data_IF_497752668851
#
_entry.id   IF_497752668851
#
_cell.length_a   1.000
_cell.length_b   1.000
_cell.length_c   1.000
_cell.angle_alpha   90.00
_cell.angle_beta   90.00
_cell.angle_gamma   90.00
#
_symmetry.space_group_name_H-M   'P 1'
#
loop_
_entity.id
_entity.type
_entity.pdbx_description
1 polymer ?
#
# COMPACT_ATOMS: atom_id res chain seq x y z
N UNK A 1 -22.84 -16.86 5.31
CA UNK A 1 -23.92 -17.39 4.28
C UNK A 1 -23.97 -18.95 3.61
N UNK A 2 -23.38 -19.91 4.51
CA UNK A 2 -23.49 -21.38 3.75
C UNK A 2 -24.60 -21.58 3.29
N UNK A 3 -25.14 -22.09 1.98
CA UNK A 3 -26.35 -22.71 1.24
C UNK A 3 -27.23 -21.73 0.46
N UNK A 4 -27.34 -20.38 1.32
CA UNK A 4 -27.90 -19.61 0.67
C UNK A 4 -27.79 -19.14 -0.81
N UNK A 5 -28.97 -19.75 -1.91
CA UNK A 5 -29.02 -19.68 -3.37
C UNK A 5 -28.42 -21.42 -3.75
N UNK A 6 -27.84 -22.25 -3.01
CA UNK A 6 -27.39 -23.22 -3.51
C UNK A 6 -25.91 -22.98 -3.88
N UNK A 7 -25.18 -21.37 -3.08
CA UNK A 7 -23.75 -21.53 -3.45
C UNK A 7 -23.07 -21.48 -2.45
N UNK A 8 -21.72 -22.16 -2.53
CA UNK A 8 -20.94 -22.31 -1.27
C UNK A 8 -20.12 -20.74 -0.72
N UNK A 9 -20.17 -20.35 0.67
CA UNK A 9 -19.83 -19.25 1.23
C UNK A 9 -18.67 -18.67 0.70
N UNK A 10 -17.68 -18.97 0.11
CA UNK A 10 -16.63 -18.40 -0.45
C UNK A 10 -16.91 -17.51 -2.37
N UNK A 11 -17.79 -18.01 -2.85
CA UNK A 11 -18.76 -17.80 -4.05
C UNK A 11 -19.21 -16.57 -3.81
N UNK A 12 -19.87 -16.16 -2.84
CA UNK A 12 -21.17 -14.91 -2.33
C UNK A 12 -19.73 -13.76 -2.41
N UNK A 13 -18.37 -13.98 -1.65
CA UNK A 13 -17.67 -13.47 -1.15
C UNK A 13 -16.98 -12.40 -2.45
N UNK A 14 -16.45 -13.46 -3.78
CA UNK A 14 -16.34 -12.62 -4.84
C UNK A 14 -17.82 -12.34 -5.63
N UNK A 15 -18.48 -12.59 -5.39
CA UNK A 15 -20.43 -12.14 -6.35
C UNK A 15 -20.69 -10.11 -5.56
N UNK A 16 -20.22 -10.58 -4.34
CA UNK A 16 -20.51 -9.24 -3.78
C UNK A 16 -19.39 -8.49 -3.91
N UNK A 17 -17.99 -8.83 -4.10
CA UNK A 17 -16.95 -7.98 -4.15
C UNK A 17 -17.07 -7.14 -5.37
N UNK A 18 -16.88 -8.73 -6.49
CA UNK A 18 -17.39 -8.17 -8.08
C UNK A 18 -19.01 -7.15 -8.25
N UNK A 19 -19.76 -7.47 -7.46
CA UNK A 19 -20.50 -6.48 -8.03
C UNK A 19 -20.72 -4.80 -7.37
N UNK A 20 -19.84 -4.56 -6.19
CA UNK A 20 -19.63 -3.17 -6.05
C UNK A 20 -18.28 -2.75 -6.65
N UNK A 21 -17.42 -3.55 -7.15
CA UNK A 21 -16.31 -3.17 -8.38
C UNK A 21 -17.76 -2.43 -9.63
N UNK A 22 -18.23 -3.43 -10.24
CA UNK A 22 -19.05 -2.72 -11.33
C UNK A 22 -20.03 -1.44 -11.29
N UNK A 23 -20.57 -1.27 -10.08
CA UNK A 23 -21.31 -0.05 -9.50
C UNK A 23 -20.49 1.00 -9.68
N UNK A 24 -18.79 0.40 -9.44
CA UNK A 24 -18.05 1.76 -8.81
C UNK A 24 -17.60 2.19 -10.06
N UNK A 25 -17.51 1.27 -10.73
CA UNK A 25 -16.81 1.39 -12.87
C UNK A 25 -18.39 2.23 -13.29
N UNK A 26 -19.16 2.18 -13.24
CA UNK A 26 -20.62 2.66 -13.41
C UNK A 26 -20.44 4.18 -13.15
N UNK A 27 -20.27 4.78 -12.03
CA UNK A 27 -19.95 6.00 -10.96
C UNK A 27 -18.79 6.18 -12.12
N UNK A 28 -17.61 5.72 -11.78
CA UNK A 28 -16.42 6.91 -12.54
C UNK A 28 -16.70 6.78 -13.86
N UNK A 29 -17.39 6.07 -14.52
CA UNK A 29 -17.75 6.01 -16.22
C UNK A 29 -18.75 7.54 -16.11
N UNK A 30 -19.17 8.00 -15.37
CA UNK A 30 -20.14 9.18 -15.26
C UNK A 30 -19.29 10.14 -14.44
N UNK A 31 -18.54 9.95 -13.98
CA UNK A 31 -17.82 10.80 -13.45
C UNK A 31 -16.48 11.14 -13.67
N UNK A 32 -15.77 10.64 -13.91
CA UNK A 32 -14.45 10.78 -14.18
C UNK A 32 -14.20 11.49 -15.74
N UNK A 33 -13.68 12.51 -15.15
CA UNK A 33 -13.14 13.22 -16.94
C UNK A 33 -11.84 13.39 -16.95
N UNK A 34 -11.58 13.20 -18.48
CA UNK A 34 -10.07 12.91 -18.77
C UNK A 34 -9.20 13.62 -18.29
N UNK A 35 -9.89 15.82 -18.67
CA UNK A 35 -8.76 16.56 -18.51
C UNK A 35 -9.58 17.25 -17.59
N UNK A 36 -8.43 18.41 -16.85
CA UNK A 36 -9.00 19.42 -16.25
C UNK A 36 -9.70 20.63 -16.92
N UNK A 37 -10.05 20.66 -18.32
CA UNK A 37 -10.70 21.37 -19.15
C UNK A 37 -12.43 21.22 -19.12
N UNK A 38 -12.23 19.82 -18.99
CA UNK A 38 -13.87 19.06 -18.81
C UNK A 38 -14.57 19.00 -17.74
N UNK A 39 -13.64 19.10 -16.40
CA UNK A 39 -14.08 18.95 -15.20
C UNK A 39 -15.23 19.95 -14.64
N UNK A 40 -16.31 19.79 -14.65
CA UNK A 40 -17.47 20.67 -14.25
C UNK A 40 -17.53 21.02 -12.84
N UNK A 41 -16.45 20.12 -11.69
CA UNK A 41 -16.11 20.58 -10.60
C UNK A 41 -15.35 21.07 -10.46
N UNK A 42 -14.57 21.42 -10.79
CA UNK A 42 -13.45 23.00 -10.46
C UNK A 42 -14.40 24.17 -10.96
N UNK A 43 -13.41 24.92 -10.62
CA UNK A 43 -13.72 26.60 -10.29
C UNK A 43 -12.86 27.07 -11.38
N UNK A 44 -12.96 28.06 -11.99
CA UNK A 44 -12.35 28.85 -13.03
C UNK A 44 -11.04 29.01 -12.49
N UNK A 45 -10.92 29.56 -11.41
CA UNK A 45 -9.40 29.86 -10.80
C UNK A 45 -8.83 28.62 -10.31
N UNK A 46 -9.33 27.39 -10.07
CA UNK A 46 -8.63 25.98 -9.66
C UNK A 46 -7.84 25.36 -11.23
N UNK A 47 -8.86 25.22 -12.14
CA UNK A 47 -9.19 24.89 -13.25
C UNK A 47 -7.82 26.17 -13.74
N UNK A 48 -7.45 26.79 -13.74
CA UNK A 48 -6.63 27.97 -14.04
C UNK A 48 -4.95 27.50 -13.50
N UNK A 49 -5.03 27.58 -12.47
CA UNK A 49 -4.01 26.80 -11.24
C UNK A 49 -3.47 25.57 -12.01
N UNK A 50 -4.44 24.59 -12.22
CA UNK A 50 -4.23 23.36 -12.49
C UNK A 50 -3.60 23.31 -13.75
N UNK A 51 -4.43 23.75 -14.84
CA UNK A 51 -3.53 24.05 -15.80
C UNK A 51 -2.37 24.49 -16.17
N UNK A 52 -2.04 25.60 -15.62
CA UNK A 52 -0.45 26.30 -15.46
C UNK A 52 0.59 25.51 -14.59
N UNK A 53 -0.05 24.13 -13.63
CA UNK A 53 0.71 23.14 -12.99
C UNK A 53 1.11 22.54 -13.96
N UNK A 54 0.15 21.90 -14.77
CA UNK A 54 0.05 20.52 -15.44
C UNK A 54 1.25 21.01 -16.72
N UNK A 55 1.11 22.46 -17.39
CA UNK A 55 2.08 23.10 -18.11
C UNK A 55 3.69 23.07 -17.87
N UNK A 56 3.52 23.73 -16.57
CA UNK A 56 5.00 23.40 -16.14
C UNK A 56 5.38 22.10 -15.39
N UNK A 57 4.73 21.02 -15.68
CA UNK A 57 4.62 19.51 -15.31
C UNK A 57 5.10 18.96 -16.32
N UNK A 58 4.45 19.05 -17.81
CA UNK A 58 4.54 18.83 -18.54
C UNK A 58 5.22 19.10 -20.09
N UNK A 59 5.85 20.52 -19.44
CA UNK A 59 7.07 21.19 -19.96
C UNK A 59 8.35 19.99 -19.47
N UNK A 60 8.34 19.66 -18.40
CA UNK A 60 9.37 18.90 -18.19
C UNK A 60 9.41 17.13 -18.83
N UNK A 61 8.10 16.78 -19.58
CA UNK A 61 8.17 15.36 -19.94
C UNK A 61 7.59 15.68 -21.52
N UNK A 62 8.50 15.63 -22.40
CA UNK A 62 8.41 15.75 -23.81
C UNK A 62 6.98 14.82 -24.37
N UNK A 63 5.32 14.96 -24.48
CA UNK A 63 4.70 14.35 -25.45
C UNK A 63 5.16 13.10 -26.18
N UNK A 64 6.37 12.82 -26.55
CA UNK A 64 6.89 12.88 -28.37
C UNK A 64 7.84 11.37 -27.60
N UNK A 65 7.22 9.86 -27.07
CA UNK A 65 7.90 8.86 -26.93
C UNK A 65 9.10 8.60 -27.79
N UNK A 66 10.48 9.10 -27.14
CA UNK A 66 11.23 9.00 -28.22
C UNK A 66 12.36 7.48 -27.75
N UNK A 67 12.53 6.28 -28.29
CA UNK A 67 13.96 5.54 -27.83
C UNK A 67 14.70 5.89 -27.26
N UNK A 68 15.42 7.37 -27.56
CA UNK A 68 16.78 7.57 -26.65
C UNK A 68 16.58 7.90 -24.70
N UNK A 69 15.15 8.41 -24.81
CA UNK A 69 14.50 8.14 -23.37
C UNK A 69 14.65 6.36 -22.31
N UNK A 70 14.55 5.78 -23.17
CA UNK A 70 13.95 4.13 -22.72
C UNK A 70 15.92 3.77 -22.40
N UNK A 71 16.78 4.13 -23.29
CA UNK A 71 18.01 3.78 -22.85
C UNK A 71 18.78 4.51 -21.96
N UNK A 72 18.31 5.78 -22.17
CA UNK A 72 18.69 7.35 -20.88
C UNK A 72 18.20 6.51 -19.69
N UNK A 73 16.73 6.09 -19.21
CA UNK A 73 15.98 5.65 -17.98
C UNK A 73 16.87 4.10 -17.63
N UNK A 74 17.17 3.15 -18.24
CA UNK A 74 18.09 1.79 -18.36
C UNK A 74 19.50 2.12 -18.09
N UNK A 75 19.91 3.09 -18.36
CA UNK A 75 21.35 3.30 -18.08
C UNK A 75 21.51 4.09 -16.77
N UNK A 76 20.43 4.84 -16.14
CA UNK A 76 20.78 5.43 -15.27
C UNK A 76 20.92 4.81 -13.59
N UNK A 77 21.79 4.92 -13.39
CA UNK A 77 22.14 3.73 -12.40
C UNK A 77 21.36 4.01 -10.68
N UNK A 78 20.87 5.83 -11.06
CA UNK A 78 19.73 5.70 -9.93
C UNK A 78 18.68 5.45 -9.82
N UNK A 79 18.20 5.09 -11.01
CA UNK A 79 16.79 4.73 -11.10
C UNK A 79 16.97 2.98 -10.61
N UNK A 80 18.24 1.82 -10.80
CA UNK A 80 18.18 0.82 -10.34
C UNK A 80 18.74 1.06 -8.51
N UNK A 81 18.97 1.86 -8.11
CA UNK A 81 19.42 2.26 -6.93
C UNK A 81 17.50 2.20 -6.24
N UNK A 82 16.57 2.65 -7.03
CA UNK A 82 15.66 3.10 -6.30
C UNK A 82 14.87 1.63 -6.60
N UNK A 83 15.16 0.99 -7.99
CA UNK A 83 14.67 -0.23 -8.19
C UNK A 83 14.13 -1.25 -6.85
N UNK A 84 15.92 -1.06 -6.59
CA UNK A 84 16.99 -1.72 -5.50
C UNK A 84 16.15 -1.97 -4.10
N UNK A 85 16.07 -0.22 -3.86
CA UNK A 85 15.72 -0.37 -2.41
C UNK A 85 14.03 -0.49 -2.36
N UNK A 86 13.30 0.08 -3.27
CA UNK A 86 11.79 -0.45 -3.44
C UNK A 86 11.59 -2.35 -3.01
N UNK A 87 12.74 -2.58 -3.82
CA UNK A 87 12.54 -4.47 -4.07
C UNK A 87 12.68 -4.64 -2.56
N UNK A 88 13.69 -4.64 -2.48
CA UNK A 88 14.00 -4.64 -0.82
C UNK A 88 13.23 -4.76 0.33
N UNK A 89 12.55 -4.00 0.42
CA UNK A 89 11.22 -3.15 1.00
C UNK A 89 10.15 -3.75 1.36
N UNK A 90 9.64 -3.99 -0.37
CA UNK A 90 8.65 -4.34 -0.50
C UNK A 90 8.47 -5.75 -0.29
N UNK A 91 9.48 -7.03 -0.57
CA UNK A 91 9.24 -8.31 -0.33
C UNK A 91 9.16 -8.27 1.00
N UNK A 92 9.80 -8.05 2.06
CA UNK A 92 9.53 -8.43 3.72
C UNK A 92 8.05 -7.90 3.62
N UNK A 93 7.75 -6.80 3.54
CA UNK A 93 6.20 -6.37 3.70
C UNK A 93 5.12 -7.16 2.95
N UNK A 94 5.26 -7.63 2.12
CA UNK A 94 4.51 -8.69 1.26
C UNK A 94 4.72 -10.20 1.51
N UNK A 95 5.44 -10.54 1.80
CA UNK A 95 5.61 -11.92 2.35
C UNK A 95 5.07 -12.02 4.09
N UNK A 96 5.17 -10.77 4.38
CA UNK A 96 5.05 -10.69 6.51
C UNK A 96 3.13 -10.97 6.04
N UNK A 97 3.08 -10.02 5.13
CA UNK A 97 1.08 -9.41 5.28
C UNK A 97 0.66 -11.22 4.83
N UNK A 98 1.14 -11.95 3.58
CA UNK A 98 0.79 -13.18 3.44
C UNK A 98 1.24 -14.47 4.05
N UNK A 99 2.53 -14.59 5.22
CA UNK A 99 2.47 -15.56 5.98
C UNK A 99 1.63 -15.40 7.03
N UNK A 100 1.01 -13.85 7.60
CA UNK A 100 0.61 -13.37 8.96
C UNK A 100 -0.14 -14.45 9.51
N UNK A 101 -1.23 -14.98 8.46
CA UNK A 101 -2.74 -15.66 8.81
C UNK A 101 -2.00 -17.16 9.33
N UNK A 102 -0.85 -17.56 8.59
CA UNK A 102 -0.12 -19.06 9.10
C UNK A 102 0.86 -19.10 10.48
N UNK A 103 1.73 -17.80 9.91
CA UNK A 103 2.27 -17.63 11.88
C UNK A 103 1.56 -17.60 12.82
N UNK A 104 -0.35 -16.96 12.77
CA UNK A 104 -0.49 -17.03 13.96
C UNK A 104 -1.71 -18.14 13.72
N UNK A 105 -2.33 -19.08 12.79
CA UNK A 105 -2.49 -20.57 13.46
C UNK A 105 -1.38 -21.44 13.87
N UNK A 106 -0.32 -21.28 13.64
CA UNK A 106 0.95 -21.56 14.20
C UNK A 106 1.00 -21.71 15.78
N UNK A 107 0.50 -20.91 16.16
CA UNK A 107 0.07 -20.30 17.64
C UNK A 107 -0.89 -21.26 18.65
N UNK A 108 -2.07 -21.74 17.95
CA UNK A 108 -2.71 -22.47 18.37
C UNK A 108 -4.13 -21.81 17.96
N UNK A 109 -4.30 -21.12 17.27
CA UNK A 109 -5.55 -20.02 16.94
C UNK A 109 -6.43 -20.99 15.61
N UNK A 110 -7.28 -20.91 15.49
CA UNK A 110 -8.35 -21.74 14.37
C UNK A 110 -8.06 -20.86 13.42
N UNK A 111 -8.37 -21.44 12.43
CA UNK A 111 -8.35 -20.81 11.17
C UNK A 111 -8.89 -19.44 10.74
N UNK A 112 -10.15 -19.46 11.39
CA UNK A 112 -11.44 -18.67 11.50
C UNK A 112 -10.42 -17.81 12.21
N UNK A 113 -10.45 -17.75 13.30
CA UNK A 113 -9.79 -16.58 14.74
C UNK A 113 -8.68 -16.52 14.31
N UNK A 114 -7.48 -16.87 12.98
CA UNK A 114 -6.44 -16.41 12.96
C UNK A 114 -6.46 -15.29 11.53
N UNK A 115 -7.51 -15.59 11.18
CA UNK A 115 -8.10 -14.51 9.97
C UNK A 115 -8.60 -13.22 10.52
N UNK A 116 -9.36 -13.34 11.90
CA UNK A 116 -9.51 -11.90 12.47
C UNK A 116 -8.60 -11.60 13.47
N UNK A 117 -7.47 -12.33 14.05
CA UNK A 117 -6.77 -11.93 14.41
C UNK A 117 -5.34 -10.80 13.67
N UNK A 118 -5.46 -11.12 12.33
CA UNK A 118 -4.57 -10.52 11.27
C UNK A 118 -4.86 -9.29 11.48
N UNK A 119 -6.54 -8.62 11.76
CA UNK A 119 -7.14 -7.15 11.51
C UNK A 119 -6.31 -6.40 12.37
N UNK A 120 -6.16 -6.50 14.17
CA UNK A 120 -5.29 -5.38 14.68
C UNK A 120 -3.37 -5.06 14.27
N UNK A 121 -2.85 -6.10 14.21
CA UNK A 121 -1.53 -5.71 13.55
C UNK A 121 -1.56 -4.97 12.18
N UNK A 122 -2.60 -5.15 11.21
CA UNK A 122 -2.46 -4.67 10.20
C UNK A 122 -3.30 -3.36 10.25
N UNK A 123 -3.89 -3.18 11.31
CA UNK A 123 -4.56 -1.46 11.81
C UNK A 123 -3.11 -1.06 12.41
N UNK A 124 -2.50 -1.45 13.28
CA UNK A 124 -1.35 -0.72 13.86
C UNK A 124 -0.52 -0.35 12.98
N UNK A 125 -0.64 -1.16 11.61
CA UNK A 125 0.52 -0.47 10.24
C UNK A 125 -0.18 0.80 9.65
N UNK A 126 -1.32 0.13 9.44
CA UNK A 126 -2.15 1.67 9.10
C UNK A 126 -1.97 2.83 9.71
N UNK A 127 -2.42 2.89 10.66
CA UNK A 127 -2.55 4.16 11.76
C UNK A 127 -0.45 4.52 12.27
N UNK A 128 0.34 3.99 11.79
CA UNK A 128 1.78 4.49 11.70
C UNK A 128 1.71 5.01 10.14
N UNK A 129 1.51 4.06 9.40
CA UNK A 129 1.52 4.53 8.19
C UNK A 129 0.82 6.25 7.95
N UNK A 130 -0.19 6.41 8.57
CA UNK A 130 -0.44 7.47 8.61
C UNK A 130 0.01 8.63 9.52
N UNK A 131 0.45 7.97 10.48
CA UNK A 131 1.02 9.07 11.59
C UNK A 131 2.62 9.47 10.88
N UNK A 132 3.31 8.75 10.61
CA UNK A 132 4.66 8.60 9.42
C UNK A 132 4.57 9.49 8.26
N UNK A 133 3.17 9.15 7.58
CA UNK A 133 3.09 10.35 6.32
C UNK A 133 3.24 11.30 6.55
N UNK A 134 1.79 11.93 7.59
CA UNK A 134 1.93 13.31 8.13
C UNK A 134 3.01 13.69 8.09
N UNK A 135 4.03 13.08 9.43
CA UNK A 135 5.29 13.74 10.01
C UNK A 135 6.18 14.18 8.59
N UNK A 136 6.18 13.15 7.99
CA UNK A 136 7.28 13.03 6.53
C UNK A 136 7.01 14.27 5.82
N UNK A 137 5.60 14.54 5.32
CA UNK A 137 5.43 15.57 4.33
C UNK A 137 5.32 17.14 5.56
N UNK A 138 5.14 16.74 6.42
CA UNK A 138 5.27 18.51 6.87
C UNK A 138 6.61 18.79 7.44
N UNK A 139 7.85 17.52 7.63
CA UNK A 139 9.57 17.99 7.44
C UNK A 139 9.90 17.78 6.12
N UNK A 140 9.52 17.51 4.84
CA UNK A 140 10.04 17.60 3.60
C UNK A 140 11.18 16.64 3.03
N UNK A 141 11.46 15.98 4.38
CA UNK A 141 12.52 14.75 4.51
C UNK A 141 12.16 13.31 4.75
N UNK A 142 12.12 13.00 3.61
CA UNK A 142 11.52 11.33 4.10
C UNK A 142 12.29 10.20 4.29
N UNK A 143 13.82 10.70 3.77
CA UNK A 143 15.00 9.71 3.67
C UNK A 143 14.72 9.29 5.16
N UNK A 144 15.43 9.99 6.23
CA UNK A 144 15.48 9.73 7.50
C UNK A 144 14.48 8.98 8.49
N UNK A 145 12.96 8.93 7.52
CA UNK A 145 11.85 8.69 8.55
C UNK A 145 12.17 7.01 8.49
N UNK A 146 12.11 6.81 6.93
CA UNK A 146 12.74 5.75 6.12
C UNK A 146 13.35 4.59 7.30
N UNK A 147 14.61 5.19 7.01
CA UNK A 147 15.83 4.96 7.89
C UNK A 147 15.63 4.61 9.16
N UNK A 148 15.10 5.54 9.93
CA UNK A 148 14.24 5.50 11.84
C UNK A 148 13.27 3.89 11.83
N UNK A 149 12.87 3.83 10.92
CA UNK A 149 11.63 2.61 11.23
C UNK A 149 12.14 1.35 10.80
N UNK A 150 13.28 1.05 9.91
CA UNK A 150 13.83 -0.02 9.39
C UNK A 150 14.18 -0.61 10.92
N UNK A 151 15.17 -0.25 11.64
CA UNK A 151 15.56 -0.91 13.12
C UNK A 151 14.51 -1.74 13.70
N UNK A 152 13.17 -0.82 13.50
CA UNK A 152 11.48 -1.14 14.31
C UNK A 152 11.39 -2.76 13.67
N UNK A 153 11.48 -2.53 12.45
CA UNK A 153 11.05 -3.79 11.81
C UNK A 153 12.19 -4.83 12.43
N UNK A 154 13.39 -4.81 12.07
CA UNK A 154 14.60 -5.55 12.05
C UNK A 154 13.94 -6.37 13.90
N UNK A 155 13.43 -5.47 14.42
CA UNK A 155 13.43 -6.14 15.90
C UNK A 155 11.82 -6.69 16.24
N UNK A 156 11.46 -6.48 14.92
CA UNK A 156 9.66 -6.99 15.52
C UNK A 156 9.93 -8.37 14.69
N UNK A 157 10.81 -8.91 13.73
CA UNK A 157 11.48 -10.03 13.36
C UNK A 157 11.97 -10.98 14.57
N UNK A 158 12.76 -9.90 15.03
CA UNK A 158 13.68 -10.41 15.50
C UNK A 158 12.81 -11.50 17.16
N UNK A 159 11.98 -10.66 17.23
CA UNK A 159 11.23 -11.08 18.47
C UNK A 159 10.33 -12.01 18.23
N UNK A 160 9.84 -12.33 16.83
CA UNK A 160 8.92 -13.22 16.31
C UNK A 160 9.83 -14.88 16.07
N UNK A 161 11.14 -14.64 16.27
CA UNK A 161 12.21 -15.35 15.95
C UNK A 161 12.46 -16.40 17.29
N UNK A 162 12.97 -15.09 18.32
CA UNK A 162 13.63 -15.61 19.60
C UNK A 162 12.24 -15.90 20.09
N UNK A 163 11.15 -15.91 20.29
CA UNK A 163 9.69 -16.16 21.46
C UNK A 163 8.77 -17.38 20.73
N UNK A 164 9.04 -17.78 22.14
CA UNK A 164 7.60 -19.09 21.63
C UNK A 164 6.60 -19.10 22.42
N UNK A 165 6.21 -17.57 23.18
CA UNK A 165 5.03 -17.29 23.70
C UNK A 165 4.07 -17.06 22.75
N UNK A 166 2.92 -17.28 22.21
CA UNK A 166 2.06 -16.52 21.65
C UNK A 166 1.97 -15.24 21.52
N UNK A 167 1.50 -14.61 22.65
CA UNK A 167 1.49 -13.47 23.15
C UNK A 167 2.16 -11.84 22.41
N UNK A 168 3.91 -13.23 22.66
CA UNK A 168 4.61 -12.12 22.44
C UNK A 168 4.95 -12.21 20.90
N UNK A 169 4.64 -13.34 19.95
CA UNK A 169 4.73 -13.61 18.80
C UNK A 169 3.79 -12.60 18.18
N UNK A 170 2.69 -12.58 18.90
CA UNK A 170 1.86 -11.53 18.64
C UNK A 170 1.97 -9.92 18.41
N UNK A 171 2.79 -9.38 19.71
CA UNK A 171 3.35 -8.49 19.91
C UNK A 171 4.30 -7.85 18.71
N UNK A 172 5.31 -8.92 18.61
CA UNK A 172 6.25 -9.02 17.33
C UNK A 172 5.76 -8.74 15.81
N UNK A 173 4.22 -9.25 15.95
CA UNK A 173 4.17 -8.52 14.57
C UNK A 173 3.06 -7.43 14.18
N UNK A 174 3.21 -7.00 15.43
CA UNK A 174 2.56 -5.41 15.38
C UNK A 174 3.56 -4.31 15.20
N UNK A 175 4.57 -5.21 15.82
CA UNK A 175 5.75 -4.30 15.71
C UNK A 175 6.36 -4.53 13.92
N UNK A 176 6.03 -5.79 13.60
CA UNK A 176 7.02 -5.72 12.26
C UNK A 176 5.99 -4.90 11.19
N UNK A 177 4.87 -4.68 11.05
CA UNK A 177 3.68 -4.19 10.92
C UNK A 177 4.10 -2.52 10.71
N UNK A 178 4.04 -1.75 12.02
CA UNK A 178 4.53 -0.66 12.16
C UNK A 178 5.53 -0.31 11.89
N UNK A 179 6.65 -1.03 11.95
CA UNK A 179 8.26 -1.23 10.51
C UNK A 179 8.62 -0.86 9.34
N UNK A 180 8.23 -1.98 9.05
CA UNK A 180 7.64 -2.69 7.52
C UNK A 180 6.95 -1.48 6.65
N UNK A 181 5.87 -1.27 7.28
CA UNK A 181 5.26 0.29 6.45
C UNK A 181 5.29 1.28 7.43
N UNK A 182 6.03 2.52 7.07
CA UNK A 182 6.26 3.46 8.21
C UNK A 182 5.08 4.76 6.71
#
# INVERSE_FOLDING_TARGET
MHGLGGLAGWSWIFLCEGLVTVLIAIILFFCMYDYPENATFLTDAERTWLLETLKLDSAAGSKKFKRKFIVQAIRDPKSYLFASLFFLSAIPGVSFSTFLPTIINGMGFSSTTAQILTVPPNMAGFICTLCISYLSDKKHFRGPFILAWCPVAILGYALLIATKTSAAQYVGSVLVMAGVLP
#
